data_IF_776481131834
#
_entry.id   IF_776481131834
#
_cell.length_a   1.000
_cell.length_b   1.000
_cell.length_c   1.000
_cell.angle_alpha   90.00
_cell.angle_beta   90.00
_cell.angle_gamma   90.00
#
_symmetry.space_group_name_H-M   'P 1'
#
loop_
_entity.id
_entity.type
_entity.pdbx_description
1 polymer ?
#
# COMPACT_ATOMS: atom_id res chain seq x y z
N UNK A 1 -16.18 10.79 9.77
CA UNK A 1 -15.77 10.05 11.11
C UNK A 1 -16.45 8.76 10.98
N UNK A 2 -15.07 7.98 11.63
CA UNK A 2 -15.71 6.42 11.50
C UNK A 2 -16.26 6.07 12.86
N UNK A 3 -17.38 5.67 13.22
CA UNK A 3 -18.37 5.03 14.39
C UNK A 3 -17.57 3.43 14.61
N UNK A 4 -16.93 3.69 16.05
CA UNK A 4 -16.62 2.28 16.05
C UNK A 4 -17.63 1.55 16.97
N UNK A 5 -18.48 0.41 16.16
CA UNK A 5 -19.80 -0.23 16.82
C UNK A 5 -19.26 -1.28 17.96
N UNK A 6 -19.29 -1.39 18.65
CA UNK A 6 -18.81 -2.74 19.35
C UNK A 6 -19.82 -4.32 18.88
N UNK A 7 -19.19 -4.76 18.69
CA UNK A 7 -19.53 -6.00 17.92
C UNK A 7 -19.03 -7.12 18.87
N UNK A 8 -20.09 -8.25 19.16
CA UNK A 8 -20.24 -9.19 19.77
C UNK A 8 -18.86 -10.10 18.95
N UNK A 9 -18.66 -11.12 19.60
CA UNK A 9 -17.56 -12.29 18.97
C UNK A 9 -17.97 -12.83 17.93
N UNK A 10 -19.23 -13.24 18.04
CA UNK A 10 -20.71 -13.80 17.02
C UNK A 10 -20.89 -12.86 15.90
N UNK A 11 -20.49 -11.98 16.41
CA UNK A 11 -20.82 -11.23 15.12
C UNK A 11 -19.31 -10.79 14.34
N UNK A 12 -18.39 -10.75 14.90
CA UNK A 12 -17.13 -10.19 14.38
C UNK A 12 -16.71 -11.56 13.68
N UNK A 13 -16.97 -12.89 14.22
CA UNK A 13 -16.98 -14.06 13.62
C UNK A 13 -17.89 -14.19 12.30
N UNK A 14 -19.30 -13.93 12.46
CA UNK A 14 -19.80 -14.60 10.99
C UNK A 14 -19.56 -13.19 9.67
N UNK A 15 -19.01 -11.98 10.35
CA UNK A 15 -18.62 -11.10 9.47
C UNK A 15 -16.95 -11.37 8.92
N UNK A 16 -16.14 -11.92 9.41
CA UNK A 16 -14.96 -12.62 9.04
C UNK A 16 -15.25 -14.01 7.93
N UNK A 17 -16.16 -14.66 8.46
CA UNK A 17 -16.55 -15.57 7.61
C UNK A 17 -16.86 -14.74 6.39
N UNK A 18 -18.15 -14.39 5.96
CA UNK A 18 -18.48 -13.79 4.97
C UNK A 18 -17.02 -12.88 4.17
N UNK A 19 -16.20 -12.26 4.52
CA UNK A 19 -15.68 -11.38 3.85
C UNK A 19 -14.21 -12.53 3.32
N UNK A 20 -14.25 -13.85 4.10
CA UNK A 20 -13.16 -15.24 3.13
C UNK A 20 -14.39 -15.60 2.13
N UNK A 21 -15.46 -15.80 2.32
CA UNK A 21 -16.56 -15.79 1.14
C UNK A 21 -16.38 -14.93 -0.07
N UNK A 22 -15.63 -14.01 0.03
CA UNK A 22 -15.95 -12.81 -1.11
C UNK A 22 -14.73 -12.71 -1.13
N UNK A 23 -13.63 -12.63 -0.30
CA UNK A 23 -12.04 -12.99 -0.73
C UNK A 23 -11.26 -14.46 -0.44
N UNK A 24 -11.60 -15.20 -1.37
CA UNK A 24 -10.68 -16.98 -0.85
C UNK A 24 -9.45 -16.38 -0.92
N UNK A 25 -9.05 -17.53 -0.09
CA UNK A 25 -7.76 -17.58 0.12
C UNK A 25 -7.06 -17.87 -0.65
N UNK A 26 -7.31 -18.80 -1.90
CA UNK A 26 -6.55 -19.22 -3.06
C UNK A 26 -7.04 -17.64 -4.01
N UNK A 27 -7.38 -16.58 -4.24
CA UNK A 27 -7.42 -15.06 -4.95
C UNK A 27 -5.71 -14.51 -4.31
N UNK A 28 -5.00 -15.08 -3.19
CA UNK A 28 -4.34 -13.94 -2.73
C UNK A 28 -2.74 -14.44 -3.40
N UNK A 29 -2.97 -16.12 -4.07
CA UNK A 29 -2.32 -15.74 -5.13
C UNK A 29 -2.23 -14.73 -6.78
N UNK A 30 -3.43 -14.38 -6.69
CA UNK A 30 -3.43 -13.23 -8.00
C UNK A 30 -3.01 -12.27 -7.48
N UNK A 31 -2.26 -11.14 -8.30
CA UNK A 31 -1.75 -9.84 -8.47
C UNK A 31 -3.04 -9.62 -8.99
N UNK A 32 -3.64 -8.41 -8.49
CA UNK A 32 -4.80 -7.57 -8.63
C UNK A 32 -3.68 -5.80 -9.13
N UNK A 33 -3.91 -5.55 -10.17
CA UNK A 33 -3.27 -4.27 -11.09
C UNK A 33 -3.54 -3.99 -12.26
N UNK A 34 -2.93 -2.62 -12.78
CA UNK A 34 -3.30 -2.51 -14.19
C UNK A 34 -2.40 -3.16 -15.10
N UNK A 35 -2.46 -3.68 -15.85
CA UNK A 35 -1.58 -4.25 -17.26
C UNK A 35 -0.29 -3.39 -17.27
N UNK A 36 -0.43 -2.42 -17.79
CA UNK A 36 0.50 -1.25 -17.46
C UNK A 36 1.31 -0.73 -16.88
N UNK A 37 1.24 -1.23 -15.59
CA UNK A 37 1.82 -0.96 -14.36
C UNK A 37 3.26 -0.42 -14.64
N UNK A 38 3.48 0.71 -14.05
CA UNK A 38 4.96 1.03 -14.24
C UNK A 38 5.29 1.81 -12.70
N UNK A 39 6.31 1.29 -12.02
CA UNK A 39 6.85 1.57 -10.80
C UNK A 39 7.87 2.94 -10.87
N UNK A 40 8.21 3.06 -12.10
CA UNK A 40 9.42 4.21 -12.38
C UNK A 40 8.60 5.56 -12.43
N UNK A 41 7.28 5.56 -12.96
CA UNK A 41 6.06 6.57 -13.51
C UNK A 41 5.81 6.72 -12.02
N UNK A 42 5.40 6.04 -11.06
CA UNK A 42 4.58 6.24 -10.22
C UNK A 42 5.59 7.33 -9.27
N UNK A 43 6.99 6.83 -8.93
CA UNK A 43 7.95 7.78 -8.62
C UNK A 43 8.38 8.94 -8.61
N UNK A 44 8.60 9.04 -10.88
CA UNK A 44 8.98 10.35 -11.15
C UNK A 44 7.43 10.75 -10.98
N UNK A 45 6.47 10.42 -10.99
CA UNK A 45 5.27 11.48 -10.48
C UNK A 45 4.96 11.93 -9.09
N UNK A 46 6.15 11.77 -8.05
CA UNK A 46 6.00 12.37 -6.56
C UNK A 46 7.39 13.47 -6.63
N UNK A 47 7.81 13.58 -7.56
CA UNK A 47 9.13 14.28 -8.02
C UNK A 47 8.43 15.64 -8.10
N UNK A 48 7.52 15.80 -9.01
CA UNK A 48 6.52 17.27 -9.46
C UNK A 48 6.53 18.33 -8.76
N UNK A 49 6.53 17.80 -7.31
CA UNK A 49 6.02 18.75 -6.02
C UNK A 49 8.10 18.87 -5.26
N UNK A 50 8.92 18.48 -6.10
CA UNK A 50 10.35 18.20 -4.95
C UNK A 50 10.92 19.73 -5.25
N UNK A 51 12.18 19.67 -4.66
CA UNK A 51 13.30 20.52 -4.94
C UNK A 51 13.71 20.15 -6.08
N UNK A 52 13.78 20.23 -7.59
CA UNK A 52 14.59 19.29 -8.85
C UNK A 52 16.17 19.12 -8.45
N UNK A 53 16.82 19.87 -8.02
CA UNK A 53 18.30 19.90 -6.96
C UNK A 53 18.48 18.57 -6.52
N UNK A 54 17.63 18.12 -6.08
CA UNK A 54 17.46 17.40 -4.56
C UNK A 54 17.03 16.20 -5.06
N UNK A 55 16.79 15.69 -6.51
CA UNK A 55 15.67 14.81 -6.69
C UNK A 55 17.41 13.92 -6.72
N UNK A 56 17.94 13.67 -7.46
CA UNK A 56 19.28 13.20 -8.11
C UNK A 56 19.56 12.38 -6.15
N UNK A 57 19.62 13.39 -5.11
CA UNK A 57 19.88 13.17 -3.78
C UNK A 57 18.97 12.06 -3.11
N UNK A 58 17.80 12.25 -3.34
CA UNK A 58 16.64 11.21 -2.79
C UNK A 58 16.99 9.79 -3.08
N UNK A 59 17.07 9.85 -4.63
CA UNK A 59 17.64 8.29 -5.37
C UNK A 59 18.69 8.17 -5.03
N UNK A 60 19.72 8.73 -4.84
CA UNK A 60 21.03 8.09 -4.06
C UNK A 60 20.89 7.35 -3.00
N UNK A 61 20.22 7.98 -1.81
CA UNK A 61 19.65 7.84 -0.52
C UNK A 61 19.07 6.58 -0.16
N UNK A 62 17.87 6.09 -1.62
CA UNK A 62 17.53 5.10 -1.62
C UNK A 62 17.96 4.10 -1.75
N UNK A 63 19.19 4.18 -2.20
CA UNK A 63 20.27 3.21 -2.61
C UNK A 63 20.99 2.63 -1.70
N UNK A 64 20.95 3.58 -0.63
CA UNK A 64 22.16 3.61 0.70
C UNK A 64 22.06 2.05 1.41
N UNK A 65 20.31 1.86 1.49
CA UNK A 65 19.84 0.57 2.14
C UNK A 65 19.21 0.22 1.99
N UNK A 66 18.70 -1.40 2.45
CA UNK A 66 17.25 -1.76 1.92
C UNK A 66 15.96 -1.11 2.52
N UNK A 67 16.02 -0.61 4.31
CA UNK A 67 15.15 -0.35 4.60
C UNK A 67 15.06 1.70 3.60
N UNK A 68 15.96 2.45 3.67
CA UNK A 68 16.11 3.18 2.42
C UNK A 68 15.11 3.23 1.72
N UNK A 69 15.57 2.37 0.49
CA UNK A 69 14.66 1.93 -0.15
C UNK A 69 13.56 1.92 -0.35
N UNK A 70 12.55 0.88 0.54
CA UNK A 70 11.23 0.35 1.40
C UNK A 70 10.67 2.14 1.44
N UNK A 71 11.35 2.87 2.20
CA UNK A 71 10.99 3.88 2.79
C UNK A 71 10.66 4.90 1.09
N UNK A 72 11.31 5.40 0.47
CA UNK A 72 11.27 6.06 -0.78
C UNK A 72 10.31 5.22 -1.97
N UNK A 73 9.86 4.07 -1.83
CA UNK A 73 9.35 3.17 -2.96
C UNK A 73 7.96 3.00 -2.25
N UNK A 74 7.81 4.10 -1.20
CA UNK A 74 6.53 3.66 -0.80
C UNK A 74 5.14 4.07 -1.54
N UNK A 75 5.12 5.35 -2.15
CA UNK A 75 4.36 5.75 -2.97
C UNK A 75 4.03 3.99 -4.36
N UNK A 76 4.93 3.43 -4.82
CA UNK A 76 4.60 2.42 -5.67
C UNK A 76 3.75 0.93 -4.57
N UNK A 77 4.21 1.11 -3.27
CA UNK A 77 3.65 -0.21 -2.45
C UNK A 77 2.07 0.12 -2.62
N UNK A 78 1.69 1.92 -1.62
CA UNK A 78 0.53 2.18 -1.65
C UNK A 78 -0.79 1.72 -3.19
N UNK A 79 0.26 2.13 -3.97
CA UNK A 79 -0.64 2.22 -5.44
C UNK A 79 -0.79 0.76 -5.88
N UNK A 80 0.21 -0.39 -5.54
CA UNK A 80 -0.13 -1.80 -5.44
C UNK A 80 -1.29 -2.10 -4.31
N UNK A 81 -1.59 -1.88 -3.16
CA UNK A 81 -2.28 -1.96 -2.30
C UNK A 81 -3.61 -1.63 -2.39
N UNK A 82 -3.80 -0.22 -3.54
CA UNK A 82 -5.22 0.16 -3.45
C UNK A 82 -5.92 -0.69 -4.79
N UNK A 83 -5.59 -2.10 -5.37
CA UNK A 83 -5.55 -2.40 -6.42
C UNK A 83 -6.02 -4.11 -5.94
N UNK A 84 -5.67 -4.34 -4.71
CA UNK A 84 -6.01 -5.23 -4.07
C UNK A 84 -7.62 -5.45 -3.53
N UNK A 85 -8.81 -6.94 -3.55
CA UNK A 85 -9.59 -6.38 -3.02
C UNK A 85 -9.89 -6.38 -1.45
N UNK A 86 -10.91 -5.74 -1.41
CA UNK A 86 -11.47 -5.48 -0.13
C UNK A 86 -11.35 -6.55 1.03
N UNK A 87 -10.94 -7.09 1.94
CA UNK A 87 -10.98 -8.00 3.05
C UNK A 87 -11.05 -7.53 3.87
N UNK A 88 -12.02 -6.45 4.08
CA UNK A 88 -11.85 -5.65 5.51
C UNK A 88 -10.96 -5.47 6.21
N UNK A 89 -9.74 -5.09 5.73
CA UNK A 89 -8.59 -4.95 6.41
C UNK A 89 -8.04 -3.83 5.88
N UNK A 90 -7.99 -2.13 6.83
CA UNK A 90 -7.42 -1.09 6.20
C UNK A 90 -6.24 -1.15 6.42
N UNK A 91 -5.35 -1.06 5.30
CA UNK A 91 -3.94 -0.65 4.97
C UNK A 91 -3.43 1.06 5.14
N UNK A 92 -2.24 1.30 5.70
CA UNK A 92 -1.70 2.41 6.10
C UNK A 92 -0.39 1.88 5.80
N UNK A 93 0.03 3.39 5.04
CA UNK A 93 1.97 3.24 4.60
C UNK A 93 1.98 4.67 5.87
N UNK A 94 2.77 4.55 6.41
CA UNK A 94 2.96 5.43 7.35
C UNK A 94 4.62 5.24 6.72
N UNK A 95 5.40 6.44 6.24
CA UNK A 95 6.84 6.91 6.26
C UNK A 95 7.15 7.74 7.39
N UNK A 96 7.76 7.58 7.86
CA UNK A 96 8.65 8.62 9.19
C UNK A 96 9.68 9.19 8.81
N UNK A 97 10.36 10.14 9.23
CA UNK A 97 11.61 10.74 9.22
C UNK A 97 12.60 10.45 10.42
N UNK A 98 13.37 10.10 10.29
CA UNK A 98 14.56 9.02 11.06
C UNK A 98 15.75 10.54 11.27
#
# INVERSE_FOLDING_TARGET
>A
MVQSRSHTLAERYEHGTRLRKKVPREGHADLHGPADRNAVAILAATDRTRVPELVPVRYQRMLASPFAFLRGAAPVMAEDLRHQPAAGISFRLVATAI
#
